data_IF_159829814544
#
_entry.id   IF_159829814544
#
_cell.length_a   1.000
_cell.length_b   1.000
_cell.length_c   1.000
_cell.angle_alpha   90.00
_cell.angle_beta   90.00
_cell.angle_gamma   90.00
#
_symmetry.space_group_name_H-M   'P 1'
#
loop_
_entity.id
_entity.type
_entity.pdbx_description
1 polymer ?
#
# COMPACT_ATOMS: atom_id res chain seq x y z
N UNK A 1 17.71 19.08 -2.47
CA UNK A 1 16.30 19.41 -1.94
C UNK A 1 15.49 18.92 -3.70
N UNK A 2 15.57 19.92 -4.37
CA UNK A 2 14.45 20.36 -5.44
C UNK A 2 14.39 18.33 -6.16
N UNK A 3 15.54 17.89 -6.61
CA UNK A 3 15.46 16.26 -7.42
C UNK A 3 15.01 15.78 -6.24
N UNK A 4 15.79 15.47 -4.98
CA UNK A 4 15.07 14.23 -4.54
C UNK A 4 13.37 14.30 -3.99
N UNK A 5 12.92 15.79 -3.49
CA UNK A 5 11.69 15.27 -3.32
C UNK A 5 10.54 15.45 -4.69
N UNK A 6 11.16 15.54 -5.88
CA UNK A 6 10.46 15.37 -6.91
C UNK A 6 10.57 13.80 -6.96
N UNK A 7 11.45 13.26 -7.03
CA UNK A 7 11.93 11.55 -7.26
C UNK A 7 10.73 10.81 -6.42
N UNK A 8 10.99 11.52 -4.90
CA UNK A 8 10.25 10.80 -4.18
C UNK A 8 7.91 11.08 -4.46
N UNK A 9 7.62 12.11 -5.09
CA UNK A 9 6.36 13.13 -5.42
C UNK A 9 6.26 11.81 -7.00
N UNK A 10 7.42 11.66 -7.97
CA UNK A 10 7.07 10.54 -9.22
C UNK A 10 6.63 9.31 -8.52
N UNK A 11 7.45 8.82 -7.27
CA UNK A 11 7.03 7.27 -6.47
C UNK A 11 5.86 7.25 -6.22
N UNK A 12 5.77 8.19 -5.33
CA UNK A 12 4.40 8.37 -4.67
C UNK A 12 3.15 8.44 -5.53
N UNK A 13 3.28 9.03 -6.96
CA UNK A 13 2.26 9.19 -7.93
C UNK A 13 2.20 7.87 -8.34
N UNK A 14 3.19 7.09 -8.85
CA UNK A 14 3.38 5.78 -9.42
C UNK A 14 2.82 4.77 -9.02
N UNK A 15 2.97 4.92 -7.11
CA UNK A 15 2.24 3.55 -6.43
C UNK A 15 0.87 4.12 -6.13
N UNK A 16 0.13 5.48 -5.91
CA UNK A 16 -1.38 5.70 -6.31
C UNK A 16 -1.86 5.60 -7.23
N UNK A 17 -0.98 5.63 -8.56
CA UNK A 17 -1.40 4.76 -10.32
C UNK A 17 -1.66 3.27 -9.88
N UNK A 18 -0.88 2.95 -9.75
CA UNK A 18 -0.86 1.09 -9.65
C UNK A 18 -1.97 0.58 -8.75
N UNK A 19 -2.13 0.90 -7.31
CA UNK A 19 -3.55 1.32 -6.27
C UNK A 19 -4.27 1.30 -6.96
N UNK A 20 -4.37 2.37 -7.60
CA UNK A 20 -6.10 3.09 -8.66
C UNK A 20 -6.33 1.31 -9.49
N UNK A 21 -5.50 1.07 -9.99
CA UNK A 21 -5.56 -0.13 -11.04
C UNK A 21 -5.72 -1.42 -10.29
N UNK A 22 -4.94 -1.77 -9.12
CA UNK A 22 -5.58 -3.17 -8.06
C UNK A 22 -6.85 -2.58 -8.21
N UNK A 23 -7.33 -2.02 -7.10
CA UNK A 23 -8.52 -1.42 -6.82
C UNK A 23 -9.71 -1.62 -8.24
N UNK A 24 -9.60 -1.41 -9.01
CA UNK A 24 -10.34 -1.59 -10.11
C UNK A 24 -10.56 -2.82 -10.34
N UNK A 25 -9.43 -3.28 -10.81
CA UNK A 25 -9.41 -4.72 -11.45
C UNK A 25 -10.60 -5.60 -10.14
N UNK A 26 -10.01 -5.14 -8.70
CA UNK A 26 -10.74 -6.61 -7.45
C UNK A 26 -12.46 -5.87 -7.93
N UNK A 27 -12.42 -4.09 -7.84
CA UNK A 27 -14.01 -4.02 -8.20
C UNK A 27 -15.01 -4.83 -9.67
N UNK A 28 -14.05 -4.51 -10.65
CA UNK A 28 -14.72 -5.51 -11.78
C UNK A 28 -14.54 -6.89 -11.38
N UNK A 29 -13.60 -7.21 -11.24
CA UNK A 29 -13.94 -9.14 -10.46
C UNK A 29 -15.02 -9.05 -9.62
N UNK A 30 -15.21 -8.53 -8.51
CA UNK A 30 -16.32 -8.47 -7.54
C UNK A 30 -17.36 -7.98 -7.98
N UNK A 31 -17.65 -7.33 -9.04
CA UNK A 31 -18.70 -7.58 -9.77
C UNK A 31 -19.63 -8.07 -10.78
N UNK A 32 -18.25 -9.12 -11.52
CA UNK A 32 -18.74 -10.18 -12.42
C UNK A 32 -19.34 -11.18 -11.47
N UNK A 33 -18.70 -11.58 -10.15
CA UNK A 33 -18.66 -12.92 -9.38
C UNK A 33 -19.66 -12.51 -8.08
N UNK A 34 -20.61 -11.59 -8.05
CA UNK A 34 -21.87 -11.10 -7.48
C UNK A 34 -22.93 -11.86 -7.84
N UNK A 35 -23.09 -12.22 -9.21
CA UNK A 35 -23.54 -12.51 -9.93
C UNK A 35 -23.73 -14.17 -9.29
N UNK A 36 -23.04 -14.81 -8.85
CA UNK A 36 -23.14 -15.99 -8.85
C UNK A 36 -23.44 -16.14 -7.12
N UNK A 37 -24.41 -17.01 -6.51
CA UNK A 37 -24.65 -17.80 -5.47
C UNK A 37 -23.41 -17.67 -4.41
N UNK A 38 -23.38 -17.29 -3.63
CA UNK A 38 -22.82 -17.10 -2.10
C UNK A 38 -22.02 -18.24 -2.44
N UNK A 39 -22.89 -19.80 -2.02
CA UNK A 39 -22.42 -21.11 -1.62
C UNK A 39 -21.39 -21.29 -3.02
N UNK A 40 -21.39 -20.87 -4.07
CA UNK A 40 -20.47 -21.29 -4.97
C UNK A 40 -19.04 -20.33 -5.15
N UNK A 41 -19.11 -19.33 -4.70
CA UNK A 41 -18.11 -18.17 -4.36
C UNK A 41 -16.65 -19.17 -3.80
N UNK A 42 -15.55 -19.39 -4.28
CA UNK A 42 -14.82 -19.70 -3.91
C UNK A 42 -13.63 -18.92 -3.13
N UNK A 43 -13.70 -17.62 -3.18
CA UNK A 43 -12.54 -16.09 -3.58
C UNK A 43 -13.95 -15.52 -2.54
N UNK A 44 -13.12 -15.11 -0.88
CA UNK A 44 -13.90 -13.90 -0.58
C UNK A 44 -13.40 -12.38 -1.34
N UNK A 45 -13.85 -11.25 -1.80
CA UNK A 45 -13.59 -10.53 -2.64
C UNK A 45 -13.40 -9.71 -1.71
N UNK A 46 -14.26 -9.62 -1.08
CA UNK A 46 -15.13 -8.59 0.06
C UNK A 46 -13.99 -8.29 0.61
N UNK A 47 -13.12 -9.52 1.63
CA UNK A 47 -12.48 -9.78 2.40
C UNK A 47 -10.82 -9.13 2.06
N UNK A 48 -10.76 -9.33 0.65
CA UNK A 48 -9.15 -9.39 -0.30
C UNK A 48 -9.35 -7.33 -0.58
N UNK A 49 -10.85 -7.19 -0.63
CA UNK A 49 -10.66 -5.59 -0.95
C UNK A 49 -10.40 -4.99 0.43
N UNK A 50 -11.42 -5.32 1.35
CA UNK A 50 -11.18 -5.06 2.66
C UNK A 50 -9.40 -5.00 3.36
N UNK A 51 -8.90 -5.70 2.89
CA UNK A 51 -7.40 -5.97 3.00
C UNK A 51 -6.86 -5.37 2.32
N UNK A 52 -6.75 -5.25 0.61
CA UNK A 52 -6.53 -3.94 0.19
C UNK A 52 -6.65 -2.61 0.46
N UNK A 53 -7.36 -2.39 1.00
CA UNK A 53 -7.41 -0.84 0.95
C UNK A 53 -7.28 -0.67 2.69
N UNK A 54 -7.15 -1.79 3.66
CA UNK A 54 -6.62 -0.87 5.12
C UNK A 54 -5.31 -0.98 4.86
N UNK A 55 -4.38 -2.02 4.22
CA UNK A 55 -2.75 -2.01 3.82
C UNK A 55 -2.70 -0.75 3.20
N UNK A 56 -3.24 -0.15 1.95
CA UNK A 56 -3.25 1.20 1.41
C UNK A 56 -3.37 2.31 2.40
N UNK A 57 -4.27 2.30 2.50
CA UNK A 57 -4.36 3.25 4.10
C UNK A 57 -3.55 3.59 5.08
N UNK A 58 -2.95 2.14 5.34
CA UNK A 58 -1.42 2.31 6.54
C UNK A 58 -0.55 2.45 5.44
N UNK A 59 -0.18 2.57 4.46
CA UNK A 59 1.08 2.79 3.65
C UNK A 59 1.07 4.59 3.53
N UNK A 60 -0.57 4.70 3.46
CA UNK A 60 -0.41 6.59 3.01
C UNK A 60 -0.53 7.04 4.35
N UNK A 61 -0.46 6.43 5.38
CA UNK A 61 -0.21 7.02 7.06
C UNK A 61 1.39 7.32 7.12
N UNK A 62 1.98 6.15 6.42
CA UNK A 62 3.02 5.35 6.91
C UNK A 62 4.04 6.53 6.24
N UNK A 63 3.47 7.03 4.94
CA UNK A 63 4.45 7.79 3.95
C UNK A 63 4.26 9.67 4.69
N UNK A 64 3.17 9.72 4.88
CA UNK A 64 2.97 10.98 5.39
C UNK A 64 3.77 11.05 7.25
N UNK A 65 3.79 10.38 7.73
CA UNK A 65 4.62 10.44 9.04
C UNK A 65 6.14 10.47 9.08
N UNK A 66 6.65 9.65 8.14
CA UNK A 66 7.75 9.22 7.73
C UNK A 66 8.43 10.97 7.31
N UNK A 67 7.59 11.09 5.85
CA UNK A 67 7.87 12.43 5.69
C UNK A 67 7.81 13.82 6.89
N UNK A 68 6.80 13.69 6.90
CA UNK A 68 6.64 14.90 7.97
C UNK A 68 7.51 14.72 9.50
N UNK A 69 8.32 13.40 9.87
CA UNK A 69 9.35 13.46 10.67
C UNK A 69 10.72 14.31 10.39
N UNK A 70 10.61 13.72 8.35
CA UNK A 70 11.72 14.01 7.65
C UNK A 70 12.14 15.37 7.59
N UNK A 71 10.87 16.12 7.65
CA UNK A 71 10.91 17.71 7.13
C UNK A 71 11.12 18.55 9.01
N UNK A 72 10.41 18.01 9.63
CA UNK A 72 10.47 18.73 10.80
C UNK A 72 12.24 18.37 11.33
N UNK A 73 12.70 17.49 11.32
CA UNK A 73 13.87 17.18 10.60
C UNK A 73 14.86 17.59 10.47
N UNK A 74 14.82 17.92 9.37
CA UNK A 74 15.96 18.90 8.01
C UNK A 74 15.73 20.29 8.64
N UNK A 75 14.79 20.54 9.30
CA UNK A 75 14.42 21.98 9.34
C UNK A 75 15.27 22.68 10.93
N UNK A 76 15.32 21.18 11.98
CA UNK A 76 16.47 21.51 12.78
C UNK A 76 17.78 21.19 12.77
N UNK A 77 18.18 20.60 11.48
CA UNK A 77 19.53 20.30 10.90
C UNK A 77 19.39 20.58 9.63
N UNK A 78 19.73 21.59 9.27
CA UNK A 78 19.54 21.79 7.84
C UNK A 78 21.02 21.52 6.71
N UNK A 79 22.03 20.64 6.96
CA UNK A 79 23.28 20.72 7.47
C UNK A 79 23.02 19.01 6.61
N UNK A 80 21.83 18.32 7.30
CA UNK A 80 22.02 16.97 7.02
C UNK A 80 20.57 16.50 6.34
N UNK A 81 19.89 17.43 6.10
CA UNK A 81 18.41 17.61 5.48
C UNK A 81 18.78 16.82 3.93
N UNK A 82 19.80 16.67 3.26
CA UNK A 82 19.43 15.39 1.88
C UNK A 82 19.38 14.27 2.71
N UNK A 83 20.32 14.38 3.36
CA UNK A 83 20.61 12.13 4.36
C UNK A 83 19.44 12.34 4.92
N UNK A 84 18.72 13.34 5.55
CA UNK A 84 17.30 12.85 6.18
C UNK A 84 16.30 12.81 5.20
N UNK A 85 16.15 13.27 4.27
CA UNK A 85 15.26 12.60 3.40
C UNK A 85 15.64 11.49 2.47
N UNK A 86 16.63 11.26 2.23
CA UNK A 86 17.23 10.05 1.60
C UNK A 86 17.01 8.84 2.23
N UNK A 87 16.78 9.17 3.69
CA UNK A 87 16.79 8.56 4.38
C UNK A 87 14.97 7.61 4.59
N UNK A 88 14.37 8.68 4.83
CA UNK A 88 12.87 8.45 4.81
C UNK A 88 12.45 8.47 3.35
N UNK A 89 13.00 8.49 2.31
CA UNK A 89 12.50 7.93 0.99
C UNK A 89 12.74 6.35 1.18
N UNK A 90 13.92 5.83 1.74
CA UNK A 90 14.30 4.79 1.96
C UNK A 90 13.68 3.67 2.77
N UNK A 91 13.30 4.50 3.76
CA UNK A 91 12.10 3.85 4.97
C UNK A 91 10.68 3.51 4.18
N UNK A 92 10.38 4.32 3.60
CA UNK A 92 9.20 4.26 2.90
C UNK A 92 8.96 3.52 2.26
N UNK A 93 10.31 3.30 1.26
CA UNK A 93 10.19 1.82 0.00
C UNK A 93 10.24 0.75 0.99
N UNK A 94 10.93 0.67 2.24
CA UNK A 94 11.17 -0.59 2.53
C UNK A 94 9.55 -0.59 3.45
N UNK A 95 9.01 0.63 3.89
CA UNK A 95 7.77 0.33 4.69
C UNK A 95 6.39 -0.75 3.43
N UNK A 96 6.57 0.21 2.85
CA UNK A 96 5.58 -0.31 1.23
C UNK A 96 6.18 -1.63 1.28
N UNK A 97 7.05 -2.24 1.13
CA UNK A 97 7.75 -3.56 0.75
C UNK A 97 7.16 -4.48 1.94
N UNK A 98 6.97 -4.30 2.90
CA UNK A 98 6.68 -4.68 4.21
C UNK A 98 5.75 -4.75 4.28
N UNK A 99 4.42 -3.48 4.25
CA UNK A 99 3.50 -3.65 4.49
C UNK A 99 2.62 -4.17 3.31
N UNK A 100 3.20 -4.14 2.07
CA UNK A 100 2.74 -4.53 0.92
C UNK A 100 2.50 -6.55 0.97
N UNK A 101 3.34 -6.32 1.41
CA UNK A 101 4.10 -8.16 2.12
C UNK A 101 2.88 -8.83 2.84
N UNK A 102 2.67 -8.08 4.04
CA UNK A 102 2.03 -8.77 4.71
C UNK A 102 0.13 -8.44 4.30
N UNK A 103 -0.27 -7.55 3.60
CA UNK A 103 -1.54 -7.28 2.75
C UNK A 103 -1.90 -8.78 1.72
N UNK A 104 -0.85 -9.01 0.87
CA UNK A 104 -0.61 -10.10 0.44
C UNK A 104 -0.65 -11.49 1.04
N UNK A 105 -0.01 -11.93 2.33
CA UNK A 105 -0.66 -12.83 3.07
C UNK A 105 -1.25 -12.84 3.60
N UNK A 106 -1.78 -11.55 3.96
CA UNK A 106 -3.33 -11.83 4.47
C UNK A 106 -4.68 -12.26 3.04
N UNK A 107 -4.74 -11.37 2.32
CA UNK A 107 -5.41 -12.39 0.74
C UNK A 107 -4.74 -13.33 0.74
N UNK A 108 -3.68 -13.80 0.81
CA UNK A 108 -3.81 -15.55 0.70
C UNK A 108 -4.01 -16.27 1.48
N UNK A 109 -3.65 -16.11 3.02
CA UNK A 109 -4.23 -16.66 4.29
C UNK A 109 -5.54 -16.76 3.88
N UNK A 110 -6.38 -15.79 3.84
CA UNK A 110 -8.27 -15.63 3.73
C UNK A 110 -8.76 -16.28 2.89
N UNK A 111 -7.70 -16.45 1.46
CA UNK A 111 -8.35 -17.36 0.07
C UNK A 111 -8.12 -18.60 0.36
N UNK A 112 -7.20 -19.31 1.34
CA UNK A 112 -6.96 -20.56 1.74
C UNK A 112 -7.60 -20.47 3.08
N UNK A 113 -8.37 -20.03 3.74
CA UNK A 113 -9.37 -20.20 4.40
C UNK A 113 -10.85 -20.53 3.92
N UNK A 114 -11.18 -19.68 2.76
CA UNK A 114 -12.74 -19.47 2.03
C UNK A 114 -12.64 -20.66 0.85
N UNK A 115 -11.53 -21.48 1.13
CA UNK A 115 -11.89 -23.01 0.23
C UNK A 115 -11.29 -24.13 0.80
N UNK A 116 -11.16 -23.68 2.50
CA UNK A 116 -11.38 -25.04 3.13
C UNK A 116 -10.47 -25.76 3.31
N UNK A 117 -8.84 -25.05 3.23
CA UNK A 117 -7.66 -25.67 2.87
C UNK A 117 -6.79 -25.73 4.84
N UNK A 118 -7.52 -25.37 5.12
CA UNK A 118 -7.21 -25.63 6.51
C UNK A 118 -8.45 -26.04 7.40
#
# INVERSE_FOLDING_TARGET
>A
MKNAFRQVFIALFLFILSLMMILTFIIIKWIEFESIPNLLMMVDFTGILLSALAVSILILISIGLVFGLARAWSTEQPELGDKIIRLATVTNVVLIFVLGGIGGGLIVLRTLWTIGYF
#
